data_IF_357320757864
#
_entry.id   IF_357320757864
#
_cell.length_a   1.000
_cell.length_b   1.000
_cell.length_c   1.000
_cell.angle_alpha   90.00
_cell.angle_beta   90.00
_cell.angle_gamma   90.00
#
_symmetry.space_group_name_H-M   'P 1'
#
loop_
_entity.id
_entity.type
_entity.pdbx_description
1 polymer ?
#
# COMPACT_ATOMS: atom_id res chain seq x y z
N UNK A 1 10.04 0.02 -11.56
CA UNK A 1 9.72 0.15 -10.35
C UNK A 1 9.35 1.69 -10.20
N UNK A 2 8.49 2.53 -9.54
CA UNK A 2 8.02 3.48 -9.63
C UNK A 2 9.00 4.62 -7.94
N UNK A 3 9.51 5.52 -8.41
CA UNK A 3 10.52 6.02 -7.53
C UNK A 3 10.11 6.86 -6.14
N UNK A 4 9.24 6.96 -5.99
CA UNK A 4 8.23 8.04 -5.59
C UNK A 4 6.52 7.29 -4.93
N UNK A 5 6.43 6.43 -3.71
CA UNK A 5 4.90 6.37 -3.31
C UNK A 5 4.52 7.05 -2.91
N UNK A 6 3.18 7.54 -3.25
CA UNK A 6 2.67 8.53 -2.47
C UNK A 6 1.03 7.85 -1.43
N UNK A 7 1.29 7.82 -0.26
CA UNK A 7 0.70 7.43 0.64
C UNK A 7 -0.47 8.58 0.59
N UNK A 8 -1.62 9.00 0.67
CA UNK A 8 -2.45 9.82 0.88
C UNK A 8 -2.38 10.06 2.35
N UNK A 9 -2.16 11.72 2.29
CA UNK A 9 -2.19 12.21 3.49
C UNK A 9 -0.71 11.98 4.09
N UNK A 10 0.15 11.59 3.63
CA UNK A 10 2.03 11.52 4.16
C UNK A 10 2.61 11.32 3.38
N UNK A 11 3.67 11.68 3.62
CA UNK A 11 4.97 12.20 2.63
C UNK A 11 5.18 10.53 2.13
N UNK A 12 5.96 11.19 0.64
CA UNK A 12 6.31 10.10 -0.15
C UNK A 12 7.19 9.42 0.40
N UNK A 13 7.37 8.08 0.11
CA UNK A 13 8.06 7.07 0.30
C UNK A 13 8.80 5.87 -0.47
N UNK A 14 10.15 5.59 -0.58
CA UNK A 14 11.39 4.95 -1.66
C UNK A 14 10.42 3.86 -2.70
N UNK A 15 10.63 2.70 -1.75
CA UNK A 15 9.72 1.67 -1.66
C UNK A 15 8.65 1.43 -0.86
N UNK A 16 7.81 0.84 -1.12
CA UNK A 16 6.70 0.05 -0.29
C UNK A 16 6.25 -1.50 -1.25
N UNK A 17 6.74 -2.78 -0.31
CA UNK A 17 6.79 -4.01 -0.76
C UNK A 17 5.43 -5.07 -0.03
N UNK A 18 4.96 -5.31 -0.38
CA UNK A 18 4.23 -6.38 0.19
C UNK A 18 4.46 -7.97 -0.11
N UNK A 19 3.99 -8.62 0.87
CA UNK A 19 3.67 -9.95 0.85
C UNK A 19 2.48 -10.94 0.45
N UNK A 20 2.03 -10.79 -0.56
CA UNK A 20 0.84 -10.72 -0.55
C UNK A 20 0.12 -12.32 -0.68
N UNK A 21 -0.95 -12.51 0.01
CA UNK A 21 -1.40 -13.93 0.13
C UNK A 21 -1.99 -14.20 -1.09
N UNK A 22 -1.46 -15.41 -1.57
CA UNK A 22 -1.60 -15.81 -3.21
C UNK A 22 -2.74 -16.36 -3.35
N UNK A 23 -3.83 -16.75 -2.33
CA UNK A 23 -5.17 -17.20 -2.86
C UNK A 23 -5.80 -15.70 -2.70
N UNK A 24 -5.99 -14.03 -2.34
CA UNK A 24 -6.01 -12.76 -2.43
C UNK A 24 -5.58 -12.68 -3.71
N UNK A 25 -4.28 -12.75 -3.96
CA UNK A 25 -3.51 -12.50 -5.59
C UNK A 25 -4.54 -12.79 -6.58
N UNK A 26 -4.82 -14.32 -6.25
CA UNK A 26 -5.56 -15.35 -7.49
C UNK A 26 -7.07 -14.66 -7.71
N UNK A 27 -7.61 -13.97 -6.71
CA UNK A 27 -8.73 -12.85 -6.90
C UNK A 27 -8.61 -11.93 -7.65
N UNK A 28 -7.35 -10.77 -7.14
CA UNK A 28 -7.01 -9.84 -7.74
C UNK A 28 -6.59 -9.84 -10.01
N UNK A 29 -5.78 -10.93 -9.53
CA UNK A 29 -5.63 -11.47 -11.23
C UNK A 29 -7.11 -11.88 -12.10
N UNK A 30 -7.70 -12.40 -11.62
CA UNK A 30 -9.31 -13.04 -12.21
C UNK A 30 -10.21 -11.02 -12.51
N UNK A 31 -9.92 -10.38 -11.55
CA UNK A 31 -10.93 -9.52 -11.94
C UNK A 31 -10.62 -8.82 -13.10
N UNK A 32 -10.82 -8.08 -14.11
CA UNK A 32 -10.36 -7.15 -14.94
C UNK A 32 -9.88 -5.80 -14.63
N UNK A 33 -11.04 -4.81 -13.93
CA UNK A 33 -11.11 -3.98 -13.07
C UNK A 33 -10.73 -3.95 -11.40
N UNK A 34 -9.72 -2.74 -11.35
CA UNK A 34 -9.73 -2.55 -9.92
C UNK A 34 -10.54 -1.68 -9.49
N UNK A 35 -11.23 -1.48 -8.53
CA UNK A 35 -11.77 -0.41 -7.60
C UNK A 35 -10.56 0.77 -7.46
N UNK A 36 -10.83 2.14 -8.19
CA UNK A 36 -10.05 3.00 -8.34
C UNK A 36 -9.53 3.42 -6.26
N UNK A 37 -8.45 3.83 -5.99
CA UNK A 37 -7.47 3.42 -4.88
C UNK A 37 -8.06 4.58 -4.20
N UNK A 38 -8.99 5.75 -4.58
CA UNK A 38 -9.34 6.58 -3.57
C UNK A 38 -10.87 5.88 -3.32
N UNK A 39 -11.63 5.13 -4.30
CA UNK A 39 -13.16 4.83 -3.67
C UNK A 39 -12.53 3.62 -2.54
N UNK A 40 -11.59 2.70 -3.25
CA UNK A 40 -11.50 1.76 -2.14
C UNK A 40 -11.42 2.01 -0.91
N UNK A 41 -10.83 2.98 -0.65
CA UNK A 41 -9.92 4.02 0.44
C UNK A 41 -11.29 4.43 1.36
N UNK A 42 -11.87 5.03 0.74
CA UNK A 42 -13.74 5.11 1.35
C UNK A 42 -13.63 3.55 1.90
N UNK A 43 -14.48 2.86 0.81
CA UNK A 43 -15.04 1.42 1.52
C UNK A 43 -14.81 0.59 2.20
N UNK A 44 -13.22 0.72 2.68
CA UNK A 44 -12.28 -0.34 3.35
C UNK A 44 -13.24 -0.06 4.74
N UNK A 45 -14.03 0.46 5.60
CA UNK A 45 -14.72 1.03 6.32
C UNK A 45 -15.50 -0.33 6.77
N UNK A 46 -15.68 -0.94 6.39
CA UNK A 46 -17.05 -1.86 6.23
C UNK A 46 -18.31 -1.59 6.96
N UNK A 47 -18.58 -0.62 5.67
CA UNK A 47 -20.46 -0.22 5.63
C UNK A 47 -20.63 0.27 4.17
N UNK A 48 -21.98 0.23 4.79
CA UNK A 48 -22.34 0.89 3.14
C UNK A 48 -22.45 2.39 3.08
N UNK A 49 -21.76 2.94 1.67
CA UNK A 49 -21.44 4.74 2.07
C UNK A 49 -22.02 4.85 0.36
N UNK A 50 -22.82 5.75 0.29
CA UNK A 50 -23.92 6.60 -0.91
C UNK A 50 -22.71 7.10 -2.18
N UNK A 51 -22.92 7.03 -3.52
CA UNK A 51 -22.21 7.65 -4.24
C UNK A 51 -22.16 8.76 -4.21
N UNK A 52 -22.25 9.78 -3.15
CA UNK A 52 -22.81 11.19 -2.72
C UNK A 52 -21.53 11.15 -1.47
N UNK A 53 -21.36 10.21 -0.54
CA UNK A 53 -20.40 10.00 0.51
C UNK A 53 -19.29 10.00 -0.02
N UNK A 54 -19.01 9.16 -0.96
CA UNK A 54 -17.95 8.64 -1.54
C UNK A 54 -16.54 9.88 -2.21
N UNK A 55 -18.10 10.71 -3.40
CA UNK A 55 -17.76 11.77 -4.34
C UNK A 55 -16.88 12.86 -3.34
N UNK A 56 -17.84 13.35 -2.07
CA UNK A 56 -17.35 14.08 -1.19
C UNK A 56 -16.06 13.85 -0.48
N UNK A 57 -15.80 12.03 -0.06
CA UNK A 57 -14.80 12.55 0.43
C UNK A 57 -13.35 12.47 -0.03
N UNK A 58 -13.86 11.75 -1.57
CA UNK A 58 -12.25 11.65 -2.78
C UNK A 58 -12.25 12.89 -3.23
N UNK A 59 -13.13 14.05 -3.26
CA UNK A 59 -13.15 15.63 -3.73
C UNK A 59 -13.49 15.30 -5.67
N UNK A 60 -14.31 13.86 -5.49
CA UNK A 60 -14.18 14.18 -6.90
C UNK A 60 -15.46 14.03 -7.64
N UNK A 61 -15.89 13.79 -8.99
CA UNK A 61 -17.80 14.21 -9.54
C UNK A 61 -18.10 12.93 -9.23
N UNK A 62 -19.43 12.95 -8.77
CA UNK A 62 -20.04 11.71 -8.60
C UNK A 62 -20.60 10.99 -9.79
N UNK A 63 -20.73 11.84 -10.79
CA UNK A 63 -20.69 11.21 -12.65
C UNK A 63 -20.02 9.98 -12.95
N UNK A 64 -18.53 10.54 -12.59
CA UNK A 64 -17.24 9.77 -12.39
C UNK A 64 -17.36 8.78 -11.21
N UNK A 65 -17.47 9.10 -9.90
CA UNK A 65 -17.74 7.44 -9.06
C UNK A 65 -18.67 6.90 -9.34
N UNK A 66 -20.09 7.21 -9.97
CA UNK A 66 -21.09 6.22 -10.64
C UNK A 66 -20.67 5.51 -11.29
N UNK A 67 -20.35 5.86 -12.15
CA UNK A 67 -19.44 5.03 -13.93
C UNK A 67 -18.29 4.06 -12.58
N UNK A 68 -17.40 4.43 -12.21
CA UNK A 68 -16.46 3.70 -11.25
C UNK A 68 -17.12 2.35 -11.06
N UNK A 69 -17.69 2.75 -10.17
CA UNK A 69 -18.47 1.46 -9.28
C UNK A 69 -19.67 0.54 -10.26
N UNK A 70 -20.40 1.07 -11.00
CA UNK A 70 -20.84 0.26 -11.79
C UNK A 70 -19.91 -0.69 -12.48
N UNK A 71 -18.66 -0.03 -12.90
CA UNK A 71 -18.13 -1.32 -13.92
C UNK A 71 -17.18 -1.90 -12.32
N UNK A 72 -17.02 -1.48 -11.76
CA UNK A 72 -16.47 -2.15 -10.66
C UNK A 72 -17.57 -2.95 -9.94
N UNK A 73 -19.13 -3.02 -9.84
CA UNK A 73 -19.88 -3.68 -9.88
C UNK A 73 -20.07 -5.13 -10.66
N UNK A 74 -20.14 -4.66 -12.20
CA UNK A 74 -20.40 -5.55 -13.19
C UNK A 74 -19.00 -7.23 -13.07
N UNK A 75 -17.39 -6.37 -12.20
CA UNK A 75 -16.50 -6.85 -11.72
C UNK A 75 -16.64 -8.01 -10.75
N UNK A 76 -17.54 -7.85 -9.69
CA UNK A 76 -18.11 -8.21 -8.56
C UNK A 76 -17.21 -7.94 -7.83
N UNK A 77 -16.50 -6.44 -7.22
CA UNK A 77 -15.56 -6.51 -6.30
C UNK A 77 -16.74 -5.49 -5.53
N UNK A 78 -17.96 -4.79 -5.52
CA UNK A 78 -18.08 -3.98 -4.66
C UNK A 78 -20.20 -4.42 -5.04
N UNK A 79 -20.78 -4.73 -3.87
CA UNK A 79 -22.42 -4.67 -3.64
C UNK A 79 -23.24 -3.69 -4.01
N UNK A 80 -24.41 -3.68 -4.78
CA UNK A 80 -24.75 -2.50 -4.62
C UNK A 80 -26.52 -2.10 -4.38
N UNK A 81 -26.93 -1.49 -3.59
CA UNK A 81 -28.24 -1.39 -3.08
C UNK A 81 -28.96 -0.03 -3.02
N UNK A 82 -30.28 -0.57 -3.12
CA UNK A 82 -31.09 0.89 -3.31
C UNK A 82 -31.98 1.24 -3.20
N UNK A 83 -31.79 2.52 -1.71
CA UNK A 83 -32.79 2.82 -0.86
C UNK A 83 -33.05 4.31 -0.84
N UNK A 84 -34.27 4.56 -0.68
CA UNK A 84 -34.67 6.26 -1.19
C UNK A 84 -33.81 6.84 -2.33
N UNK A 85 -34.19 6.39 -3.24
CA UNK A 85 -33.50 6.88 -4.46
C UNK A 85 -31.88 7.21 -4.50
N UNK A 86 -31.25 6.44 -3.84
CA UNK A 86 -29.56 6.53 -3.43
C UNK A 86 -29.35 5.37 -3.73
N UNK A 87 -28.20 5.39 -4.35
CA UNK A 87 -27.48 4.01 -4.64
C UNK A 87 -26.13 4.09 -3.49
N UNK A 88 -26.10 2.58 -2.80
CA UNK A 88 -25.20 2.84 -1.61
C UNK A 88 -24.08 1.44 -1.92
N UNK A 89 -23.23 1.33 -1.78
CA UNK A 89 -21.62 0.66 -2.17
C UNK A 89 -21.19 -0.04 -0.82
N UNK A 90 -20.54 -1.02 -0.74
CA UNK A 90 -20.22 -2.03 -0.22
C UNK A 90 -18.78 -2.60 -1.17
N UNK A 91 -17.74 -3.24 -0.25
CA UNK A 91 -16.77 -3.80 -1.16
C UNK A 91 -17.16 -5.25 -0.64
N UNK A 92 -17.26 -6.27 -1.59
CA UNK A 92 -17.92 -7.85 -1.43
C UNK A 92 -16.60 -8.41 -0.87
N UNK A 93 -16.58 -9.18 0.07
CA UNK A 93 -15.87 -10.42 0.61
C UNK A 93 -14.51 -9.74 0.64
N UNK A 94 -14.46 -8.54 1.19
CA UNK A 94 -12.80 -8.25 1.54
C UNK A 94 -12.08 -8.35 2.27
N UNK A 95 -10.89 -9.15 1.79
CA UNK A 95 -9.79 -9.06 3.23
C UNK A 95 -9.19 -8.39 2.63
N UNK A 96 -7.98 -8.14 3.31
CA UNK A 96 -6.80 -7.43 3.02
C UNK A 96 -5.97 -8.52 2.93
N UNK A 97 -4.82 -8.06 1.23
CA UNK A 97 -4.45 -8.76 0.50
C UNK A 97 -3.46 -9.31 1.42
N UNK A 98 -2.27 -8.42 1.90
CA UNK A 98 -1.12 -9.12 2.19
C UNK A 98 -1.06 -9.74 3.43
N UNK A 99 -0.50 -10.30 4.23
CA UNK A 99 0.30 -10.58 5.35
C UNK A 99 1.36 -9.50 6.13
N UNK A 100 2.29 -8.86 5.01
CA UNK A 100 3.73 -8.49 5.36
C UNK A 100 3.45 -6.85 4.58
N UNK A 101 3.54 -5.56 5.50
CA UNK A 101 4.13 -4.37 4.34
C UNK A 101 4.98 -4.20 5.19
N UNK A 102 6.14 -3.75 4.09
CA UNK A 102 7.57 -3.83 3.87
C UNK A 102 7.74 -1.91 3.64
N UNK A 103 8.15 -1.16 4.46
CA UNK A 103 9.00 0.20 3.59
C UNK A 103 9.94 -0.15 3.64
N UNK A 104 10.73 0.19 2.36
CA UNK A 104 12.31 0.11 2.14
C UNK A 104 12.70 2.00 2.15
N UNK A 105 13.57 2.32 2.62
CA UNK A 105 13.91 3.64 2.16
C UNK A 105 15.39 2.92 1.78
N UNK A 106 15.39 4.14 0.59
CA UNK A 106 17.23 3.84 -0.43
C UNK A 106 17.79 4.79 -0.45
N UNK A 107 17.73 5.66 0.22
CA UNK A 107 17.91 7.14 0.04
C UNK A 107 19.32 7.26 1.18
N UNK A 108 20.75 6.79 0.95
CA UNK A 108 21.39 7.06 2.13
C UNK A 108 21.79 8.23 2.61
N UNK A 109 21.62 9.53 1.35
CA UNK A 109 21.97 10.68 1.78
C UNK A 109 20.93 11.57 2.54
N UNK A 110 19.80 10.75 2.51
CA UNK A 110 18.01 11.58 3.38
C UNK A 110 17.82 10.87 4.22
N UNK A 111 18.77 9.48 4.92
CA UNK A 111 18.17 8.93 6.21
C UNK A 111 18.18 9.66 7.69
N UNK A 112 18.63 10.38 7.74
CA UNK A 112 18.31 11.50 9.07
C UNK A 112 16.57 12.48 8.58
N UNK A 113 16.56 12.58 7.33
CA UNK A 113 15.42 13.55 6.91
C UNK A 113 14.32 12.42 7.22
N UNK A 114 14.44 11.20 7.01
CA UNK A 114 13.40 10.41 6.75
C UNK A 114 13.40 9.46 8.60
N UNK A 115 14.23 9.76 9.44
CA UNK A 115 14.29 9.26 10.82
C UNK A 115 13.31 10.83 11.66
N UNK A 116 13.37 11.57 11.07
CA UNK A 116 12.47 12.91 11.34
C UNK A 116 11.04 12.44 11.14
N UNK A 117 11.03 12.48 9.76
CA UNK A 117 9.60 12.05 9.47
C UNK A 117 8.48 10.20 9.75
N UNK A 118 9.37 9.66 10.52
CA UNK A 118 9.15 7.91 10.53
C UNK A 118 7.38 7.80 11.41
N UNK A 119 7.05 8.78 12.33
CA UNK A 119 5.78 8.81 13.15
C UNK A 119 4.94 9.20 11.34
N UNK A 120 4.81 9.48 10.62
CA UNK A 120 4.37 9.81 9.31
C UNK A 120 3.42 8.23 8.78
N UNK A 121 4.69 7.30 9.25
CA UNK A 121 4.50 5.97 9.09
C UNK A 121 3.55 5.20 9.93
N UNK A 122 3.73 5.38 10.76
CA UNK A 122 3.01 4.64 12.36
C UNK A 122 1.63 4.27 11.96
N UNK A 123 2.00 2.87 12.47
CA UNK A 123 0.62 1.88 12.32
C UNK A 123 0.30 1.35 10.26
N UNK A 124 1.04 1.96 9.51
CA UNK A 124 0.66 1.45 8.31
C UNK A 124 1.73 0.37 7.77
N UNK A 125 2.53 -0.21 8.45
CA UNK A 125 3.38 -1.02 7.55
C UNK A 125 3.93 -2.00 9.15
N UNK A 126 4.27 -3.43 8.84
CA UNK A 126 4.71 -4.13 9.86
C UNK A 126 6.01 -4.37 10.16
N UNK A 127 7.07 -3.64 8.75
CA UNK A 127 8.42 -3.99 8.93
C UNK A 127 8.94 -2.48 8.39
N UNK A 128 10.17 -2.45 8.54
CA UNK A 128 11.09 -0.98 7.98
C UNK A 128 12.35 -1.44 7.76
N UNK A 129 13.15 -1.15 6.84
CA UNK A 129 14.31 -1.16 6.47
C UNK A 129 15.11 -0.36 5.82
N UNK A 130 16.05 -0.02 6.13
CA UNK A 130 16.77 0.84 5.31
C UNK A 130 17.72 -0.13 4.61
N UNK A 131 17.75 0.76 3.00
CA UNK A 131 19.02 -0.03 1.93
C UNK A 131 20.29 0.29 1.87
N UNK A 132 21.30 -0.24 2.07
CA UNK A 132 22.87 0.61 1.83
C UNK A 132 23.48 -0.14 0.78
N UNK A 133 24.34 0.66 -0.08
CA UNK A 133 25.15 -0.26 -1.08
C UNK A 133 26.65 -0.20 -0.63
N UNK A 134 26.75 0.08 0.93
CA UNK A 134 28.01 -0.43 1.48
C UNK A 134 27.70 -0.47 3.23
N UNK A 135 28.94 -0.84 3.39
CA UNK A 135 28.61 -0.62 5.30
C UNK A 135 28.73 0.68 5.83
N UNK A 136 27.70 0.66 7.04
CA UNK A 136 27.51 1.85 7.56
C UNK A 136 28.36 1.41 8.70
N UNK A 137 28.66 2.97 9.51
CA UNK A 137 28.93 2.88 11.03
C UNK A 137 28.10 2.61 11.64
N UNK A 138 28.99 2.07 13.07
CA UNK A 138 28.42 1.25 14.22
C UNK A 138 27.18 2.68 15.13
N UNK A 139 27.43 3.89 15.25
CA UNK A 139 26.62 4.63 15.22
C UNK A 139 25.25 4.65 15.20
N UNK A 140 25.07 5.27 13.55
CA UNK A 140 23.76 4.71 12.65
C UNK A 140 22.90 3.12 12.97
N UNK A 141 23.79 2.46 12.86
CA UNK A 141 23.24 0.93 13.10
C UNK A 141 22.52 0.66 15.00
N UNK A 142 23.41 1.47 15.80
CA UNK A 142 22.50 1.32 16.79
C UNK A 142 21.33 2.10 16.89
N UNK A 143 21.15 3.21 16.22
CA UNK A 143 20.29 4.06 16.01
C UNK A 143 18.90 3.56 15.54
N UNK A 144 19.34 2.65 14.13
CA UNK A 144 18.22 2.10 13.40
C UNK A 144 17.79 0.71 14.87
N UNK A 145 18.68 0.43 15.32
CA UNK A 145 18.07 -1.03 16.16
C UNK A 145 17.09 0.21 17.60
N UNK A 146 17.20 1.07 17.90
CA UNK A 146 17.01 1.90 18.87
C UNK A 146 15.38 2.14 18.43
N UNK A 147 15.28 2.21 17.17
CA UNK A 147 13.85 2.45 16.18
C UNK A 147 13.41 1.09 15.95
N UNK A 148 13.87 0.05 16.01
CA UNK A 148 13.19 -1.01 15.68
C UNK A 148 13.33 -1.30 14.47
N UNK A 149 14.25 -0.64 13.39
CA UNK A 149 14.33 -0.79 12.07
C UNK A 149 15.53 -1.57 11.62
N UNK A 150 15.62 -2.51 10.32
CA UNK A 150 16.21 -3.27 10.31
C UNK A 150 17.11 -2.25 8.75
N UNK A 151 18.09 -3.10 8.78
CA UNK A 151 19.14 -2.68 7.92
C UNK A 151 19.61 -3.81 6.45
N UNK A 152 19.52 -3.68 5.82
CA UNK A 152 20.27 -4.48 4.26
C UNK A 152 21.66 -3.63 4.30
N UNK A 153 22.34 -4.67 3.65
CA UNK A 153 23.34 -3.92 2.36
C UNK A 153 23.04 -4.85 1.12
N UNK A 154 23.10 -3.80 0.25
CA UNK A 154 23.25 -4.64 -1.24
C UNK A 154 24.71 -5.16 -1.54
N UNK A 155 25.27 -5.85 -1.71
CA UNK A 155 26.24 -5.88 -2.31
C UNK A 155 26.25 -6.46 -4.08
N UNK A 156 26.36 -5.32 -4.60
CA UNK A 156 26.26 -4.86 -6.27
C UNK A 156 26.70 -5.67 -6.58
N UNK A 157 28.77 -5.90 -6.90
CA UNK A 157 29.17 -6.77 -7.40
C UNK A 157 28.97 -8.36 -7.56
N UNK A 158 27.82 -8.38 -5.90
CA UNK A 158 27.68 -10.33 -6.23
C UNK A 158 26.19 -10.46 -6.19
N UNK A 159 25.59 -9.03 -6.59
CA UNK A 159 24.18 -9.22 -6.71
C UNK A 159 22.93 -9.58 -5.65
N UNK A 160 23.26 -9.21 -4.50
CA UNK A 160 22.84 -10.17 -3.14
C UNK A 160 22.29 -8.99 -2.15
N UNK A 161 21.66 -9.28 -1.23
CA UNK A 161 21.34 -8.78 0.13
C UNK A 161 21.72 -9.26 0.95
N UNK A 162 22.11 -8.64 2.26
CA UNK A 162 22.94 -9.10 3.38
C UNK A 162 22.08 -8.28 4.27
N UNK A 163 21.22 -9.37 5.20
CA UNK A 163 20.50 -8.43 6.73
C UNK A 163 21.62 -8.52 7.73
N UNK A 164 22.44 -7.08 8.05
CA UNK A 164 22.65 -6.69 9.10
C UNK A 164 22.01 -6.91 10.80
N UNK A 165 21.00 -6.34 10.51
CA UNK A 165 19.93 -5.97 11.76
C UNK A 165 18.54 -5.91 10.96
N UNK A 166 17.46 -7.34 12.13
CA UNK A 166 16.28 -7.63 11.68
C UNK A 166 15.40 -6.26 11.96
N UNK A 167 14.13 -5.97 11.58
CA UNK A 167 13.55 -5.03 11.62
C UNK A 167 12.74 -5.66 13.22
N UNK A 168 12.79 -4.62 13.46
CA UNK A 168 11.05 -5.22 14.49
C UNK A 168 10.08 -5.28 13.78
N UNK A 169 8.92 -6.08 14.45
CA UNK A 169 7.82 -6.98 12.79
C UNK A 169 6.76 -5.34 14.35
N UNK A 170 6.19 -4.87 13.58
CA UNK A 170 5.14 -4.10 14.32
C UNK A 170 4.04 -3.97 14.35
N UNK A 171 2.80 -3.68 15.10
CA UNK A 171 1.30 -4.09 15.40
C UNK A 171 0.91 -2.98 13.78
N UNK A 172 0.08 -3.43 12.89
CA UNK A 172 -1.05 -2.12 12.11
C UNK A 172 -2.05 -1.80 13.32
N UNK A 173 -2.04 -1.05 12.92
CA UNK A 173 -3.22 -0.04 13.59
C UNK A 173 -4.28 0.83 12.89
N UNK A 174 -3.62 1.28 11.92
CA UNK A 174 -4.39 1.63 10.64
C UNK A 174 -4.35 0.99 9.43
N UNK A 175 -5.47 0.05 9.63
CA UNK A 175 -5.66 -1.10 8.72
C UNK A 175 -6.36 -0.08 7.47
N UNK A 176 -7.09 0.94 6.97
CA UNK A 176 -7.45 1.69 5.82
C UNK A 176 -6.61 1.90 5.35
N UNK A 177 -5.02 2.29 5.51
CA UNK A 177 -4.12 2.82 4.94
C UNK A 177 -3.58 1.34 4.50
N UNK A 178 -3.28 0.96 5.60
CA UNK A 178 -2.10 -0.85 5.23
C UNK A 178 -3.11 -1.30 4.12
N UNK A 179 -4.39 -1.11 3.95
CA UNK A 179 -4.90 -2.16 2.48
C UNK A 179 -5.14 -1.14 1.55
N UNK A 180 -5.05 -0.10 1.65
CA UNK A 180 -5.20 0.40 0.41
C UNK A 180 -3.37 0.63 -0.18
N UNK A 181 -2.69 0.67 0.40
CA UNK A 181 -0.95 0.79 0.39
C UNK A 181 -0.74 -0.87 -0.27
N UNK A 182 -1.84 -2.00 -0.17
CA UNK A 182 -1.51 -2.92 -0.34
C UNK A 182 -2.18 -3.23 -1.58
N UNK A 183 -3.36 -2.62 -1.69
CA UNK A 183 -3.91 -2.70 -3.18
C UNK A 183 -3.47 -2.01 -4.45
N UNK A 184 -2.81 -0.84 -4.28
CA UNK A 184 -2.06 0.04 -5.38
C UNK A 184 -0.60 -0.84 -5.35
N UNK A 185 0.05 -1.20 -4.37
CA UNK A 185 1.38 -2.02 -4.70
C UNK A 185 0.56 -3.35 -5.93
N UNK A 186 -0.54 -4.01 -5.19
CA UNK A 186 -0.91 -4.85 -6.24
C UNK A 186 -1.04 -4.65 -7.60
N UNK A 187 -1.89 -3.84 -8.02
CA UNK A 187 -2.57 -3.43 -9.13
C UNK A 187 -1.24 -2.63 -9.50
N UNK A 188 -0.40 -1.59 -9.08
CA UNK A 188 0.69 -1.50 -9.97
C UNK A 188 1.53 -2.50 -10.35
N UNK A 189 1.72 -3.35 -9.83
CA UNK A 189 2.65 -5.05 -10.11
C UNK A 189 1.87 -5.99 -11.31
N UNK A 190 0.30 -6.05 -10.75
CA UNK A 190 -0.11 -6.43 -11.70
C UNK A 190 -0.02 -5.77 -13.62
N UNK A 191 -0.32 -4.34 -13.29
CA UNK A 191 -0.66 -3.72 -14.72
C UNK A 191 0.62 -3.70 -15.59
N UNK A 192 1.90 -4.02 -14.68
CA UNK A 192 3.32 -3.96 -15.14
C UNK A 192 3.29 -5.64 -15.99
N UNK A 193 2.74 -6.19 -15.49
CA UNK A 193 2.91 -7.83 -16.17
C UNK A 193 1.99 -7.68 -17.29
N UNK A 194 1.02 -6.94 -17.67
CA UNK A 194 -0.08 -6.68 -18.97
C UNK A 194 0.96 -5.88 -20.48
N UNK A 195 1.50 -5.42 -19.80
CA UNK A 195 2.57 -4.47 -20.56
C UNK A 195 3.75 -4.98 -21.46
N UNK A 196 4.40 -6.21 -20.60
CA UNK A 196 5.49 -6.72 -21.00
C UNK A 196 4.70 -8.24 -21.89
N UNK A 197 3.35 -8.41 -22.17
CA UNK A 197 2.92 -9.38 -22.47
C UNK A 197 2.35 -8.80 -24.17
N UNK A 198 2.89 -7.78 -24.73
CA UNK A 198 3.05 -7.51 -26.04
C UNK A 198 4.76 -7.25 -27.24
#
# INVERSE_FOLDING_TARGET
>A
MRRNFEIQGKKPVDIVCIMPRLADLKKRIKGKYFVPSGILYTLIDQGWKTTEEIANEIEANTLFVSSALDETYEDGWVEKKNENNKAYWMLKDYKIPSKDCVIVHCRYLKCMEFFENLNDFEGCYNKMYFVFPYPIDEEFMDLCHENGMGIMIFYERMGYFKELIPPEIKTVTNLKVYANLCEVIIKESLHYRSIEGI
#
